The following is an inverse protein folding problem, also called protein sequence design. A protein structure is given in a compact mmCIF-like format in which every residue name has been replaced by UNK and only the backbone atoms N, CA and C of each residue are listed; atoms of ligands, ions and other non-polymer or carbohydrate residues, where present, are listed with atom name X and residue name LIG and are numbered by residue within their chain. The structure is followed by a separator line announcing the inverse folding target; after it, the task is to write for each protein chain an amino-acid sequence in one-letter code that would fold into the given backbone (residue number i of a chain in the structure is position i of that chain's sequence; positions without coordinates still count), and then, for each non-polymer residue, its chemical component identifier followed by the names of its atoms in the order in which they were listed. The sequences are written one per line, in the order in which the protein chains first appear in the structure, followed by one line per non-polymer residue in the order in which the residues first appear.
data_IF_695986663962
#
_entry.id   IF_695986663962
#
_cell.length_a   1.000
_cell.length_b   1.000
_cell.length_c   1.000
_cell.angle_alpha   90.00
_cell.angle_beta   90.00
_cell.angle_gamma   90.00
#
_symmetry.space_group_name_H-M   'P 1'
#
loop_
_entity.id
_entity.type
_entity.pdbx_description
1 polymer ?
#
# COMPACT_ATOMS: atom_id res chain seq x y z
N UNK A 1 -23.53 13.81 -25.09
CA UNK A 1 -22.71 14.48 -23.91
C UNK A 1 -22.79 13.98 -22.42
N UNK A 2 -24.10 13.94 -21.88
CA UNK A 2 -24.12 13.41 -20.79
C UNK A 2 -23.75 12.47 -20.70
N UNK A 3 -23.42 10.98 -21.23
CA UNK A 3 -22.68 10.14 -21.50
C UNK A 3 -21.30 9.39 -21.15
N UNK A 4 -20.96 11.41 -21.64
CA UNK A 4 -18.78 11.53 -21.14
C UNK A 4 -19.25 12.06 -19.95
N UNK A 5 -19.96 12.91 -19.66
CA UNK A 5 -19.84 13.75 -18.41
C UNK A 5 -20.08 12.68 -16.99
N UNK A 6 -20.76 11.65 -17.45
CA UNK A 6 -20.99 10.45 -16.24
C UNK A 6 -19.94 9.64 -15.99
N UNK A 7 -19.11 9.30 -17.27
CA UNK A 7 -17.92 8.74 -17.05
C UNK A 7 -16.32 9.66 -16.62
N UNK A 8 -16.16 11.11 -17.01
CA UNK A 8 -15.43 11.98 -16.43
C UNK A 8 -16.07 12.69 -14.64
N UNK A 9 -17.39 12.06 -14.13
CA UNK A 9 -17.52 12.61 -12.76
C UNK A 9 -16.83 11.41 -11.89
N UNK A 10 -16.47 10.46 -11.98
CA UNK A 10 -16.24 9.40 -11.46
C UNK A 10 -14.48 10.01 -11.36
N UNK A 11 -13.66 10.37 -12.22
CA UNK A 11 -12.49 11.06 -12.04
C UNK A 11 -12.28 12.43 -11.68
N UNK A 12 -13.57 13.13 -11.41
CA UNK A 12 -13.63 14.67 -10.87
C UNK A 12 -13.89 14.78 -9.17
N UNK A 13 -14.88 13.04 -8.84
CA UNK A 13 -15.25 13.14 -7.74
C UNK A 13 -13.64 13.10 -6.77
N UNK A 14 -13.30 13.81 -5.50
CA UNK A 14 -12.44 13.80 -4.67
C UNK A 14 -12.40 12.38 -4.23
N UNK A 15 -11.29 11.61 -3.54
CA UNK A 15 -11.17 10.78 -3.74
C UNK A 15 -11.83 10.19 -1.85
N UNK A 16 -13.20 9.42 -1.55
CA UNK A 16 -13.62 9.44 -0.36
C UNK A 16 -12.88 9.61 0.83
N UNK A 17 -12.93 10.46 1.90
CA UNK A 17 -11.96 10.31 2.94
C UNK A 17 -12.52 9.01 3.94
N UNK A 18 -11.92 8.31 3.75
CA UNK A 18 -12.06 7.18 4.47
C UNK A 18 -11.49 6.80 5.48
N UNK A 19 -11.62 6.51 6.36
CA UNK A 19 -10.80 6.39 7.55
C UNK A 19 -9.74 4.75 7.83
N UNK A 20 -8.40 5.00 7.86
CA UNK A 20 -7.28 3.94 7.47
C UNK A 20 -7.81 2.22 7.74
N UNK A 21 -8.23 2.12 9.41
CA UNK A 21 -9.17 1.01 9.58
C UNK A 21 -10.19 0.79 8.99
N UNK A 22 -11.60 1.30 8.48
CA UNK A 22 -12.08 1.28 7.45
C UNK A 22 -11.98 0.82 6.51
N UNK A 23 -11.08 1.52 5.88
CA UNK A 23 -10.45 1.03 4.44
C UNK A 23 -9.79 -0.29 4.51
N UNK A 24 -9.39 -0.84 5.11
CA UNK A 24 -8.57 -2.27 5.31
C UNK A 24 -9.56 -3.31 5.33
N UNK A 25 -10.72 -2.80 6.43
CA UNK A 25 -11.52 -3.98 7.02
C UNK A 25 -12.40 -4.15 5.53
N UNK A 26 -12.65 -3.24 4.55
CA UNK A 26 -13.65 -2.98 3.02
C UNK A 26 -12.59 -3.77 2.06
N UNK A 27 -11.33 -3.21 2.32
CA UNK A 27 -10.53 -4.07 1.01
C UNK A 27 -9.42 -4.34 0.67
N UNK A 28 -8.91 -4.68 2.10
CA UNK A 28 -7.85 -6.06 2.26
C UNK A 28 -8.28 -7.43 2.52
N UNK A 29 -7.68 -8.02 2.22
CA UNK A 29 -8.21 -9.64 2.87
C UNK A 29 -6.73 -10.10 3.56
N UNK A 30 -6.51 -11.26 4.28
CA UNK A 30 -5.66 -11.67 4.81
C UNK A 30 -4.72 -12.57 3.68
N UNK A 31 -3.67 -12.17 3.37
CA UNK A 31 -2.63 -13.07 3.10
C UNK A 31 -2.13 -14.26 2.77
N UNK A 32 -2.48 -15.00 4.79
CA UNK A 32 -1.81 -15.98 5.09
C UNK A 32 -2.54 -16.87 6.47
N UNK A 33 -2.55 -17.71 6.65
CA UNK A 33 -2.82 -18.24 7.87
C UNK A 33 -4.37 -18.62 7.86
N UNK A 34 -4.60 -19.25 9.12
CA UNK A 34 -6.07 -20.18 8.75
C UNK A 34 -7.37 -19.13 8.30
N UNK A 35 -7.17 -17.97 8.68
CA UNK A 35 -8.03 -16.80 7.73
C UNK A 35 -7.67 -15.86 6.65
N UNK A 36 -7.01 -17.41 5.77
CA UNK A 36 -6.59 -16.64 4.62
C UNK A 36 -7.92 -16.68 3.46
N UNK A 37 -7.66 -16.01 3.01
CA UNK A 37 -9.05 -15.24 1.78
C UNK A 37 -9.98 -14.28 2.68
N UNK A 38 -9.88 -14.13 4.00
CA UNK A 38 -11.30 -13.29 4.66
C UNK A 38 -11.04 -12.23 4.70
N UNK A 39 -12.20 -11.54 4.55
CA UNK A 39 -11.81 -9.94 4.96
C UNK A 39 -10.96 -9.86 5.58
N UNK A 40 -10.24 -8.55 6.21
CA UNK A 40 -9.35 -8.41 7.38
C UNK A 40 -10.59 -7.60 8.54
N UNK A 41 -10.05 -8.21 9.74
CA UNK A 41 -11.43 -8.00 10.93
C UNK A 41 -9.95 -7.37 11.76
N UNK A 42 -10.30 -5.93 11.90
CA UNK A 42 -8.79 -5.20 13.17
C UNK A 42 -9.48 -5.38 14.37
N UNK A 43 -8.37 -5.61 15.50
CA UNK A 43 -9.10 -5.81 16.59
C UNK A 43 -8.58 -4.02 17.00
N UNK A 44 -9.31 -3.98 17.92
CA UNK A 44 -9.83 -2.78 18.80
C UNK A 44 -8.35 -2.18 19.09
N UNK A 45 -7.56 -2.50 19.51
CA UNK A 45 -6.18 -1.93 19.72
C UNK A 45 -5.57 -1.80 18.42
N UNK A 46 -5.44 -2.69 17.56
CA UNK A 46 -5.39 -2.12 16.05
C UNK A 46 -5.80 -0.70 15.71
N UNK A 47 -7.35 -0.61 15.90
CA UNK A 47 -8.21 0.48 14.86
C UNK A 47 -7.21 2.15 15.24
N UNK A 48 -6.82 2.51 16.80
CA UNK A 48 -5.71 3.71 17.28
C UNK A 48 -4.61 3.68 16.08
N UNK A 49 -3.84 3.17 16.52
CA UNK A 49 -2.92 3.53 15.79
C UNK A 49 -2.34 3.30 14.98
N UNK A 50 -3.50 2.84 13.81
CA UNK A 50 -3.47 2.78 12.47
C UNK A 50 -4.49 4.16 11.80
N UNK A 51 -5.19 4.43 12.43
CA UNK A 51 -5.62 6.17 12.33
C UNK A 51 -4.85 6.58 12.43
N UNK A 52 -3.71 6.77 13.34
CA UNK A 52 -3.13 8.05 13.87
C UNK A 52 -2.08 8.11 12.73
N UNK A 53 -1.91 6.94 11.85
CA UNK A 53 -1.18 7.65 10.74
C UNK A 53 -1.26 8.22 9.42
N UNK A 54 -2.63 8.57 9.83
CA UNK A 54 -3.35 9.80 8.63
C UNK A 54 -3.51 11.25 9.31
N UNK A 55 -3.33 11.33 10.52
CA UNK A 55 -3.80 12.18 11.13
C UNK A 55 -2.35 13.37 10.85
N UNK A 56 -2.81 14.58 10.44
CA UNK A 56 -1.66 15.60 10.05
C UNK A 56 -0.99 16.00 11.66
N UNK A 57 -1.41 15.63 13.03
CA UNK A 57 -0.91 16.33 14.41
C UNK A 57 0.12 15.51 14.60
N UNK A 58 -0.05 14.36 13.65
CA UNK A 58 1.07 12.74 14.57
C UNK A 58 2.17 12.80 13.71
N UNK A 59 3.01 13.01 14.14
CA UNK A 59 4.34 12.89 13.08
C UNK A 59 5.29 11.80 13.57
N UNK A 60 5.14 10.62 14.39
CA UNK A 60 5.61 9.36 15.27
C UNK A 60 4.82 8.79 15.81
N UNK A 61 4.88 7.65 15.48
CA UNK A 61 4.03 6.69 16.06
C UNK A 61 4.96 5.41 16.45
N UNK A 62 5.05 5.40 18.24
CA UNK A 62 6.08 4.95 18.73
C UNK A 62 5.11 3.49 19.18
N UNK A 63 4.99 1.99 18.92
CA UNK A 63 4.43 1.39 19.28
C UNK A 63 5.58 0.14 20.09
N UNK A 64 4.90 -0.11 21.40
CA UNK A 64 5.46 -1.21 22.41
C UNK A 64 4.20 -2.12 22.10
N UNK A 65 4.71 -3.56 21.91
CA UNK A 65 3.84 -4.11 21.46
C UNK A 65 4.50 -5.66 21.94
N UNK A 66 3.88 -6.71 22.83
CA UNK A 66 3.95 -8.28 22.83
C UNK A 66 4.17 -8.80 21.16
N UNK A 67 4.97 -9.62 21.20
CA UNK A 67 5.64 -10.42 19.93
C UNK A 67 4.73 -10.49 19.03
N UNK A 68 4.94 -10.74 17.66
CA UNK A 68 3.75 -11.04 16.38
C UNK A 68 2.19 -10.54 16.74
N UNK A 69 1.57 -9.91 17.02
CA UNK A 69 0.44 -8.97 17.52
C UNK A 69 -0.24 -7.87 16.64
N UNK A 70 0.95 -7.14 16.54
CA UNK A 70 0.57 -5.63 16.00
C UNK A 70 1.53 -5.34 14.81
N UNK A 71 2.30 -4.92 15.10
CA UNK A 71 3.86 -3.87 14.74
C UNK A 71 3.90 -4.14 13.06
N UNK A 72 3.70 -5.36 13.07
CA UNK A 72 4.15 -5.33 11.01
C UNK A 72 2.68 -5.23 10.49
N UNK A 73 1.89 -5.73 11.24
CA UNK A 73 0.09 -5.72 9.90
C UNK A 73 0.26 -4.52 10.08
N UNK A 74 -0.08 -3.29 11.28
CA UNK A 74 -0.36 -1.71 11.38
C UNK A 74 0.35 -1.33 10.15
N UNK A 75 1.95 -1.18 10.45
CA UNK A 75 2.63 -0.75 9.29
C UNK A 75 2.53 -1.31 7.63
N UNK A 76 1.59 -2.84 7.73
CA UNK A 76 1.34 -2.94 6.38
C UNK A 76 0.02 -2.30 5.89
N UNK A 77 -0.88 -2.21 7.03
CA UNK A 77 -2.11 -1.68 6.61
C UNK A 77 -2.12 -0.38 6.10
N UNK A 78 -1.21 0.78 6.91
CA UNK A 78 -1.08 1.87 6.83
C UNK A 78 -0.86 2.06 5.39
N UNK A 79 0.96 1.50 4.99
CA UNK A 79 0.81 1.54 3.68
C UNK A 79 0.53 0.92 2.80
N UNK A 80 -0.43 0.41 2.56
CA UNK A 80 -1.73 -0.42 1.18
C UNK A 80 -2.43 0.90 1.51
N UNK A 81 -2.83 1.37 2.49
CA UNK A 81 -3.85 2.86 2.78
C UNK A 81 -3.39 4.10 2.25
N UNK A 82 -1.99 4.03 2.21
CA UNK A 82 -1.47 4.81 1.74
C UNK A 82 -1.67 4.77 -0.03
N UNK A 83 -0.63 3.73 -0.30
CA UNK A 83 -0.99 3.11 -1.76
C UNK A 83 -2.58 3.54 -2.80
N UNK A 84 -3.19 3.21 -1.88
CA UNK A 84 -4.65 3.18 -2.65
C UNK A 84 -5.33 4.76 -2.45
N UNK A 85 -5.11 5.65 -1.35
CA UNK A 85 -5.81 6.69 -1.21
C UNK A 85 -5.51 8.05 -1.91
N UNK A 86 -4.19 7.93 -1.29
CA UNK A 86 -2.99 9.36 -1.64
C UNK A 86 -1.58 8.92 -1.69
N UNK A 87 -1.03 8.26 -3.01
CA UNK A 87 0.33 7.81 -2.90
C UNK A 87 1.40 8.67 -2.84
N UNK A 88 1.99 8.06 -2.07
CA UNK A 88 3.47 8.72 -1.62
C UNK A 88 4.94 8.14 -1.50
N UNK A 89 6.33 8.60 -1.52
CA UNK A 89 7.44 7.93 -0.98
C UNK A 89 7.29 7.12 0.33
N UNK A 90 7.54 5.61 0.01
CA UNK A 90 7.57 5.23 1.68
C UNK A 90 8.98 4.30 1.69
N UNK A 91 8.92 3.82 2.90
CA UNK A 91 10.29 3.17 3.62
C UNK A 91 9.98 1.91 4.34
N UNK A 92 10.45 1.54 4.22
CA UNK A 92 9.97 0.04 4.60
C UNK A 92 11.36 -0.59 5.33
N UNK A 93 11.70 -0.23 6.76
CA UNK A 93 13.27 -0.20 7.06
C UNK A 93 13.26 -1.61 8.31
N UNK A 94 14.07 -2.63 7.88
CA UNK A 94 13.88 -3.68 8.97
C UNK A 94 15.50 -3.87 9.69
N UNK A 95 15.43 -5.21 10.58
CA UNK A 95 16.98 -5.02 11.23
C UNK A 95 18.19 -5.94 10.09
N UNK A 96 17.56 -6.77 9.13
CA UNK A 96 18.50 -7.46 8.16
C UNK A 96 17.90 -6.71 6.79
N UNK A 97 18.87 -7.13 5.95
CA UNK A 97 18.06 -7.28 4.19
C UNK A 97 17.76 -7.89 3.88
N UNK A 98 17.86 -9.77 4.55
CA UNK A 98 16.85 -10.41 4.40
C UNK A 98 15.52 -10.88 4.93
N UNK A 99 15.22 -9.92 6.39
CA UNK A 99 13.77 -9.88 6.85
C UNK A 99 13.38 -8.78 6.08
N UNK A 100 13.99 -7.86 5.20
CA UNK A 100 13.14 -7.02 4.62
C UNK A 100 13.16 -8.05 3.05
N UNK A 101 13.45 -8.37 2.88
CA UNK A 101 13.30 -9.56 1.41
C UNK A 101 11.89 -10.15 1.50
N UNK A 102 12.05 -11.59 3.24
CA UNK A 102 11.20 -11.88 3.59
C UNK A 102 9.89 -11.24 3.68
N UNK A 103 9.92 -10.03 4.03
CA UNK A 103 8.29 -9.37 3.96
C UNK A 103 7.92 -8.64 2.46
N UNK A 104 9.12 -8.74 1.97
CA UNK A 104 8.44 -7.84 0.16
C UNK A 104 7.81 -9.25 -0.49
N UNK A 105 8.44 -10.77 -0.09
CA UNK A 105 7.96 -11.24 -1.00
C UNK A 105 6.64 -11.98 -0.43
N UNK A 106 6.42 -12.36 0.86
CA UNK A 106 5.83 -13.50 1.17
C UNK A 106 4.26 -12.79 1.82
N UNK A 107 4.99 -11.22 2.22
CA UNK A 107 3.64 -10.48 3.09
C UNK A 107 3.05 -9.47 2.01
N UNK A 108 3.70 -8.74 1.60
CA UNK A 108 3.48 -7.49 0.94
C UNK A 108 3.03 -7.92 -0.66
N UNK A 109 3.49 -8.72 -1.64
CA UNK A 109 3.15 -8.92 -2.72
C UNK A 109 2.17 -9.82 -2.29
N UNK A 110 2.44 -10.67 -1.52
CA UNK A 110 0.88 -11.98 -1.49
C UNK A 110 -0.55 -11.00 -1.63
N UNK A 111 -0.19 -9.69 -0.23
CA UNK A 111 -1.39 -9.32 0.11
C UNK A 111 -2.32 -8.17 -0.85
N UNK A 112 -1.49 -8.08 -1.93
CA UNK A 112 -1.20 -7.02 -3.10
C UNK A 112 -2.18 -7.89 -4.08
N UNK A 113 -1.43 -9.12 -4.50
CA UNK A 113 -2.30 -10.00 -5.06
C UNK A 113 -3.28 -11.14 -4.85
N UNK A 114 -3.95 -11.09 -3.45
CA UNK A 114 -5.24 -11.09 -3.31
C UNK A 114 -6.12 -10.23 -2.90
N UNK A 115 -5.69 -8.77 -2.91
CA UNK A 115 -6.63 -7.25 -3.47
C UNK A 115 -6.64 -7.23 -4.82
N UNK A 116 -7.82 -7.29 -5.29
CA UNK A 116 -7.91 -7.11 -7.01
C UNK A 116 -7.72 -5.28 -7.34
N UNK A 117 -8.14 -4.60 -5.83
CA UNK A 117 -8.15 -2.90 -5.81
C UNK A 117 -6.60 -2.41 -5.86
N UNK A 118 -5.51 -3.23 -5.67
CA UNK A 118 -4.03 -3.03 -5.33
C UNK A 118 -3.89 -3.44 -6.59
N UNK A 119 -3.79 -4.84 -7.04
CA UNK A 119 -3.06 -5.28 -8.20
C UNK A 119 -3.29 -4.03 -8.97
N UNK A 120 -4.26 -3.67 -9.67
CA UNK A 120 -4.63 -2.46 -10.58
C UNK A 120 -3.68 -1.06 -10.25
N UNK A 121 -2.88 -1.12 -9.61
CA UNK A 121 -2.16 0.41 -8.49
C UNK A 121 -0.21 -0.32 -8.67
N UNK A 122 -0.43 -1.63 -9.04
CA UNK A 122 0.50 -1.59 -9.56
C UNK A 122 1.37 -2.01 -10.85
N UNK A 123 2.24 -1.66 -11.32
CA UNK A 123 3.42 -1.31 -12.74
C UNK A 123 3.91 -2.66 -12.64
N UNK A 124 3.51 -3.43 -13.91
CA UNK A 124 4.34 -4.94 -13.91
C UNK A 124 5.73 -4.57 -14.08
N UNK A 125 6.84 -5.14 -13.82
CA UNK A 125 8.35 -5.18 -13.42
C UNK A 125 8.69 -5.74 -15.21
N UNK A 126 7.91 -6.07 -15.79
CA UNK A 126 8.44 -6.74 -17.50
C UNK A 126 8.50 -5.39 -18.13
N UNK A 127 7.94 -3.98 -17.74
CA UNK A 127 7.79 -3.00 -18.60
C UNK A 127 9.17 -2.50 -18.37
N UNK A 128 9.53 -2.05 -19.45
CA UNK A 128 11.09 -1.41 -19.51
C UNK A 128 11.19 -0.05 -19.62
N UNK A 129 10.09 0.29 -19.18
CA UNK A 129 9.71 1.91 -18.82
C UNK A 129 9.22 2.15 -17.39
N UNK A 130 9.34 0.97 -16.35
CA UNK A 130 8.86 0.70 -15.33
C UNK A 130 10.39 1.50 -14.09
N UNK A 131 10.34 2.87 -13.75
CA UNK A 131 10.98 2.83 -12.10
C UNK A 131 11.42 2.08 -11.34
N UNK A 132 10.79 0.61 -11.18
CA UNK A 132 10.36 -0.37 -10.24
C UNK A 132 11.52 -1.38 -10.60
N UNK A 133 13.05 -0.89 -10.88
CA UNK A 133 13.82 -1.66 -10.93
C UNK A 133 14.32 -2.43 -9.63
N UNK A 134 15.37 -3.55 -9.17
CA UNK A 134 15.75 -3.73 -8.49
C UNK A 134 16.45 -3.25 -7.81
N UNK A 135 17.41 -2.65 -8.43
CA UNK A 135 19.07 -1.95 -8.17
C UNK A 135 18.36 -0.67 -7.58
N UNK A 136 17.25 -0.09 -7.61
CA UNK A 136 17.05 1.63 -6.89
C UNK A 136 16.49 0.80 -5.92
N UNK A 137 16.09 -0.32 -6.01
CA UNK A 137 15.03 -0.29 -4.34
C UNK A 137 15.68 -0.80 -2.89
N UNK A 138 16.72 -1.62 -3.37
CA UNK A 138 17.60 -2.03 -2.39
C UNK A 138 18.58 -0.80 -2.36
N UNK A 139 19.20 -0.47 -1.77
CA UNK A 139 20.07 0.48 -0.73
C UNK A 139 20.69 -0.63 -0.44
N UNK A 140 21.81 -1.36 -1.09
CA UNK A 140 22.57 -2.50 -0.99
C UNK A 140 23.88 -2.30 0.30
N UNK A 141 24.01 -1.02 0.58
CA UNK A 141 25.14 -0.37 1.19
C UNK A 141 24.77 0.33 3.04
N UNK A 142 23.48 -0.38 3.37
CA UNK A 142 22.82 0.01 4.96
C UNK A 142 23.27 -1.20 5.39
N UNK A 143 24.03 -1.26 6.28
CA UNK A 143 24.05 -2.59 7.45
C UNK A 143 23.14 -2.73 8.30
N UNK A 144 21.91 -2.35 8.47
CA UNK A 144 20.46 -2.65 8.41
C UNK A 144 19.65 -2.27 7.25
N UNK A 145 19.12 -3.32 6.37
CA UNK A 145 18.63 -3.30 5.17
C UNK A 145 17.11 -2.44 5.33
N UNK A 146 16.65 -1.94 4.32
CA UNK A 146 15.36 -1.47 3.73
C UNK A 146 14.61 -1.16 2.64
N UNK A 147 13.61 -1.44 2.38
CA UNK A 147 12.95 -1.66 0.99
C UNK A 147 12.26 0.00 0.69
N UNK A 148 12.81 0.48 -0.38
CA UNK A 148 11.81 2.25 -0.91
C UNK A 148 10.92 1.17 -1.83
N UNK A 149 9.52 2.28 -1.38
CA UNK A 149 8.51 1.50 -2.49
C UNK A 149 8.28 2.83 -2.94
N UNK A 150 8.75 3.10 -3.78
CA UNK A 150 8.12 4.08 -4.96
C UNK A 150 6.52 3.81 -5.81
N UNK A 151 5.91 4.48 -5.05
CA UNK A 151 4.56 4.52 -5.66
C UNK A 151 4.10 5.60 -6.38
N UNK A 152 4.62 5.33 -7.83
CA UNK A 152 4.07 6.03 -9.19
C UNK A 152 3.21 6.33 -8.80
N UNK A 153 2.25 8.00 -9.02
CA UNK A 153 0.74 8.13 -9.89
C UNK A 153 0.52 7.24 -10.71
N UNK A 154 -0.90 6.93 -10.22
CA UNK A 154 -1.60 6.32 -11.62
C UNK A 154 -1.73 6.78 -12.76
N UNK A 155 -0.82 5.42 -13.45
CA UNK A 155 -0.79 5.77 -15.10
C UNK A 155 -1.77 7.35 -15.13
N UNK A 156 -1.57 8.10 -15.76
CA UNK A 156 -2.09 9.29 -16.72
C UNK A 156 -3.41 8.44 -17.09
N UNK A 157 -4.31 8.54 -16.91
CA UNK A 157 -5.71 7.94 -17.91
C UNK A 157 -4.93 7.97 -19.03
N UNK A 158 -5.62 7.15 -19.69
CA UNK A 158 -5.10 6.37 -21.13
C UNK A 158 -6.13 7.79 -21.90
N UNK A 159 -5.96 8.96 -21.95
CA UNK A 159 -6.38 9.88 -22.68
C UNK A 159 -5.77 9.93 -24.02
N UNK A 160 -7.10 9.31 -24.92
CA UNK A 160 -7.26 8.95 -26.40
C UNK A 160 -5.82 10.02 -26.92
N UNK A 161 -5.72 8.81 -27.97
CA UNK A 161 -5.11 9.66 -29.52
C UNK A 161 -6.17 10.63 -30.24
N UNK A 162 -6.19 11.62 -29.66
CA UNK A 162 -7.01 12.92 -30.08
C UNK A 162 -6.11 13.25 -31.60
N UNK A 163 -5.08 12.83 -31.72
CA UNK A 163 -4.83 13.43 -32.94
C UNK A 163 -4.10 12.46 -33.90
N UNK A 164 -4.75 11.94 -34.81
CA UNK A 164 -4.35 11.06 -35.75
C UNK A 164 -5.63 10.64 -36.54
#
# INVERSE_FOLDING_TARGET
MMKILNQSLKSILPPPKIKPSEWCEQYTVFPDGPLAQQKTKLFSFQVEPLNATVDPSVQKICLMSSAQLLKTTILQNAMLYRMANKPSHMIFAGSSGSTVKKFRTGKWMDTINACPNLQALITDKSDKNAVNDLHTQQNVDVTNGAIVIHTQRLKSDPGGNLLS
#
